data_IF_360186920353
#
_entry.id   IF_360186920353
#
_cell.length_a   1.000
_cell.length_b   1.000
_cell.length_c   1.000
_cell.angle_alpha   90.00
_cell.angle_beta   90.00
_cell.angle_gamma   90.00
#
_symmetry.space_group_name_H-M   'P 1'
#
loop_
_entity.id
_entity.type
_entity.pdbx_description
1 polymer ?
#
# COMPACT_ATOMS: atom_id res chain seq x y z
N UNK A 1 10.35 -12.18 -24.57
CA UNK A 1 10.65 -10.96 -24.55
C UNK A 1 9.37 -9.86 -23.36
N UNK A 2 8.08 -10.21 -23.29
CA UNK A 2 7.25 -9.36 -22.53
C UNK A 2 7.23 -10.08 -21.48
N UNK A 3 7.82 -11.18 -20.94
CA UNK A 3 7.72 -11.64 -19.70
C UNK A 3 9.14 -10.83 -18.90
N UNK A 4 10.40 -10.69 -19.32
CA UNK A 4 11.23 -9.78 -18.75
C UNK A 4 10.93 -8.42 -18.85
N UNK A 5 10.16 -7.96 -19.85
CA UNK A 5 9.72 -5.99 -19.62
C UNK A 5 8.85 -6.48 -18.56
N UNK A 6 7.90 -7.30 -18.49
CA UNK A 6 7.02 -7.36 -17.38
C UNK A 6 7.24 -7.20 -15.92
N UNK A 7 8.55 -8.44 -15.33
CA UNK A 7 9.42 -8.38 -14.87
C UNK A 7 10.35 -7.43 -14.12
N UNK A 8 10.75 -6.82 -14.99
CA UNK A 8 11.35 -5.72 -14.87
C UNK A 8 10.62 -4.90 -14.60
N UNK A 9 9.31 -4.43 -15.01
CA UNK A 9 8.51 -3.23 -14.46
C UNK A 9 7.75 -3.25 -13.19
N UNK A 10 7.47 -4.10 -12.67
CA UNK A 10 7.43 -4.92 -11.15
C UNK A 10 8.52 -4.68 -10.45
N UNK A 11 9.56 -4.66 -10.91
CA UNK A 11 10.97 -4.97 -9.83
C UNK A 11 11.11 -3.49 -9.59
N UNK A 12 11.35 -2.71 -10.50
CA UNK A 12 11.55 -1.10 -10.75
C UNK A 12 10.47 -0.21 -9.61
N UNK A 13 9.29 -1.09 -10.05
CA UNK A 13 7.74 -0.30 -9.41
C UNK A 13 8.15 -0.46 -7.94
N UNK A 14 8.87 -1.88 -7.50
CA UNK A 14 8.77 -2.16 -6.06
C UNK A 14 10.22 -1.33 -5.25
N UNK A 15 11.23 -1.46 -5.95
CA UNK A 15 12.51 -0.55 -5.75
C UNK A 15 11.81 1.25 -5.59
N UNK A 16 11.16 1.54 -6.49
CA UNK A 16 10.90 3.25 -5.99
C UNK A 16 9.75 3.06 -4.86
N UNK A 17 8.83 2.19 -4.40
CA UNK A 17 8.16 2.17 -3.60
C UNK A 17 9.28 2.11 -2.59
N UNK A 18 9.54 1.03 -2.18
CA UNK A 18 10.41 1.20 -1.38
C UNK A 18 11.55 2.51 -0.74
N UNK A 19 12.01 2.99 -2.38
CA UNK A 19 12.72 4.40 -1.83
C UNK A 19 11.90 5.32 -1.13
N UNK A 20 10.68 5.24 -2.16
CA UNK A 20 9.89 6.70 -1.11
C UNK A 20 9.68 6.47 0.20
N UNK A 21 9.25 5.06 1.18
CA UNK A 21 8.78 5.03 2.23
C UNK A 21 10.29 4.69 3.16
N UNK A 22 11.24 4.77 2.60
CA UNK A 22 13.09 4.65 2.93
C UNK A 22 12.97 6.51 3.09
N UNK A 23 12.67 7.50 2.40
CA UNK A 23 12.76 8.74 2.67
C UNK A 23 11.70 9.65 3.42
N UNK A 24 10.32 8.77 3.43
CA UNK A 24 9.15 9.03 4.45
C UNK A 24 9.85 8.97 5.45
N UNK A 25 10.70 7.59 6.29
CA UNK A 25 11.11 7.18 7.27
C UNK A 25 11.96 8.65 7.90
N UNK A 26 12.59 9.44 7.43
CA UNK A 26 13.19 10.44 7.17
C UNK A 26 13.06 11.04 8.34
N UNK A 27 13.85 11.80 9.66
CA UNK A 27 13.33 12.71 10.16
C UNK A 27 13.42 13.89 9.64
N UNK A 28 12.43 14.88 9.54
CA UNK A 28 11.56 15.95 8.86
C UNK A 28 11.20 15.87 7.52
N UNK A 29 10.54 14.44 7.31
CA UNK A 29 10.67 14.38 5.61
C UNK A 29 8.94 14.99 5.96
N UNK A 30 8.42 15.27 4.70
CA UNK A 30 7.31 15.57 4.29
C UNK A 30 6.90 14.63 3.67
N UNK A 31 7.55 13.86 3.27
CA UNK A 31 6.58 12.72 2.59
C UNK A 31 5.74 12.04 3.51
N UNK A 32 4.46 11.27 3.35
CA UNK A 32 3.86 10.79 4.37
C UNK A 32 4.25 9.01 4.31
N UNK A 33 4.44 8.51 5.30
CA UNK A 33 4.92 6.87 5.17
C UNK A 33 3.18 6.16 4.60
N UNK A 34 3.72 5.09 4.32
CA UNK A 34 2.59 4.32 3.53
C UNK A 34 1.58 4.17 5.35
N UNK A 35 2.44 4.11 6.07
CA UNK A 35 1.40 3.77 7.63
C UNK A 35 0.57 5.21 7.50
N UNK A 36 1.24 6.00 7.70
CA UNK A 36 0.36 7.33 7.65
C UNK A 36 -0.92 7.63 6.53
N UNK A 37 -0.71 7.20 5.55
CA UNK A 37 -1.64 7.12 4.25
C UNK A 37 -2.99 5.77 5.02
N UNK A 38 -2.49 4.66 5.49
CA UNK A 38 -3.24 3.71 6.09
C UNK A 38 -4.17 4.48 7.46
N UNK A 39 -3.54 4.73 7.93
CA UNK A 39 -3.55 5.53 9.14
C UNK A 39 -5.04 6.54 8.68
N UNK A 40 -4.48 7.59 7.84
CA UNK A 40 -5.61 8.69 6.91
C UNK A 40 -6.87 7.80 6.24
N UNK A 41 -6.28 6.68 5.83
CA UNK A 41 -7.36 5.96 4.87
C UNK A 41 -8.86 5.33 5.95
N UNK A 42 -8.06 4.66 7.26
CA UNK A 42 -8.93 3.76 8.65
C UNK A 42 -9.48 4.93 9.03
N UNK A 43 -9.52 6.40 8.74
CA UNK A 43 -10.19 7.61 9.67
C UNK A 43 -11.44 7.99 9.09
N UNK A 44 -11.75 7.58 7.91
CA UNK A 44 -12.48 7.57 6.30
C UNK A 44 -14.14 7.31 7.79
N UNK A 45 -14.99 7.74 7.93
CA UNK A 45 -16.73 7.21 8.56
C UNK A 45 -17.27 7.83 7.59
N UNK A 46 -18.50 7.24 6.82
CA UNK A 46 -19.64 7.62 6.72
C UNK A 46 -21.36 7.04 7.53
N UNK A 47 -21.62 8.39 8.50
CA UNK A 47 -22.26 8.33 9.31
C UNK A 47 -22.01 7.55 10.42
N UNK A 48 -22.03 6.33 11.17
CA UNK A 48 -21.68 5.69 11.68
C UNK A 48 -20.89 4.33 11.53
N UNK A 49 -20.40 4.35 9.83
CA UNK A 49 -19.71 3.38 9.45
C UNK A 49 -18.30 3.68 9.06
N UNK A 50 -17.45 2.72 9.53
CA UNK A 50 -16.33 2.82 9.59
C UNK A 50 -15.63 2.67 7.98
N UNK A 51 -15.70 2.81 6.83
CA UNK A 51 -16.11 2.59 5.48
C UNK A 51 -14.14 2.44 4.93
N UNK A 52 -13.57 3.47 5.79
CA UNK A 52 -11.72 3.06 5.32
C UNK A 52 -11.45 2.39 6.22
N UNK A 53 -12.01 1.04 7.53
CA UNK A 53 -11.20 0.23 7.84
C UNK A 53 -11.82 -1.02 7.11
N UNK A 54 -12.99 -0.86 7.34
CA UNK A 54 -13.72 -1.94 6.32
C UNK A 54 -13.19 -2.40 4.84
N UNK A 55 -12.45 -1.04 3.93
CA UNK A 55 -12.14 -1.35 2.75
C UNK A 55 -10.42 -1.48 2.90
N UNK A 56 -10.13 -0.85 3.99
CA UNK A 56 -8.58 -1.42 4.14
C UNK A 56 -8.03 -2.58 4.64
N UNK A 57 -9.08 -3.45 5.95
CA UNK A 57 -8.86 -5.11 6.13
C UNK A 57 -9.52 -5.43 5.19
N UNK A 58 -10.91 -5.56 3.97
CA UNK A 58 -11.25 -6.10 3.14
C UNK A 58 -10.04 -6.30 1.90
N UNK A 59 -9.65 -5.45 1.62
CA UNK A 59 -8.20 -5.43 0.70
C UNK A 59 -7.05 -6.32 1.13
N UNK A 60 -7.02 -6.03 2.46
CA UNK A 60 -5.75 -6.96 2.91
C UNK A 60 -6.49 -8.32 2.63
N UNK A 61 -7.51 -8.44 3.51
CA UNK A 61 -8.07 -10.08 2.98
C UNK A 61 -7.78 -10.84 1.58
N UNK A 62 -8.26 -9.70 0.65
CA UNK A 62 -8.49 -9.71 -0.88
C UNK A 62 -7.00 -10.13 -1.00
N UNK A 63 -6.08 -9.29 -0.75
CA UNK A 63 -4.72 -10.03 -1.15
C UNK A 63 -4.09 -11.20 -0.75
N UNK A 64 -4.11 -11.12 0.82
CA UNK A 64 -3.89 -12.81 0.93
C UNK A 64 -4.65 -13.94 0.50
N UNK A 65 -5.95 -13.87 0.31
CA UNK A 65 -6.67 -14.95 -0.22
C UNK A 65 -6.33 -14.78 -2.42
N UNK A 66 -6.43 -13.86 -2.63
CA UNK A 66 -5.43 -13.81 -4.07
C UNK A 66 -4.10 -14.28 -4.50
N UNK A 67 -3.46 -13.97 -3.42
CA UNK A 67 -1.40 -14.03 -3.69
C UNK A 67 -1.51 -15.67 -2.93
N UNK A 68 -1.58 -15.45 -2.37
CA UNK A 68 -0.97 -16.63 -0.75
C UNK A 68 -1.86 -17.48 -0.27
N UNK A 69 -3.28 -17.95 -0.76
CA UNK A 69 -3.73 -19.41 -0.22
C UNK A 69 -4.13 -19.70 -1.78
N UNK A 70 -2.75 -20.42 -2.22
CA UNK A 70 -2.95 -21.31 -3.30
C UNK A 70 -1.94 -21.91 -2.77
#
# INVERSE_FOLDING_TARGET
MMRIVAIGGFVVALLLFAAVEWAARREGSRIPSLADVCAFVMRYEVGPVPVGRIGLFGFWWWLGWHFLAR
#
